data_IF_169502370818
#
_entry.id   IF_169502370818
#
_cell.length_a   1.000
_cell.length_b   1.000
_cell.length_c   1.000
_cell.angle_alpha   90.00
_cell.angle_beta   90.00
_cell.angle_gamma   90.00
#
_symmetry.space_group_name_H-M   'P 1'
#
loop_
_entity.id
_entity.type
_entity.pdbx_description
1 polymer ?
#
# COMPACT_ATOMS: atom_id res chain seq x y z
N UNK A 1 -5.48 -19.79 -1.24
CA UNK A 1 -6.24 -19.29 -0.02
C UNK A 1 -6.14 -17.56 -0.27
N UNK A 2 -4.78 -17.12 0.01
CA UNK A 2 -5.14 -15.38 0.04
C UNK A 2 -6.09 -14.72 -1.13
N UNK A 3 -5.90 -15.18 -2.33
CA UNK A 3 -6.10 -14.16 -3.29
C UNK A 3 -7.92 -14.68 -3.14
N UNK A 4 -7.97 -15.73 -2.88
CA UNK A 4 -9.49 -16.16 -2.83
C UNK A 4 -10.36 -15.61 -1.17
N UNK A 5 -9.34 -15.19 -0.53
CA UNK A 5 -9.98 -14.65 0.94
C UNK A 5 -10.16 -12.91 0.69
N UNK A 6 -8.98 -12.37 -0.14
CA UNK A 6 -8.91 -11.01 -0.89
C UNK A 6 -10.43 -10.84 -1.43
N UNK A 7 -10.32 -11.45 -2.30
CA UNK A 7 -11.90 -11.58 -3.59
C UNK A 7 -12.90 -11.36 -1.98
N UNK A 8 -13.09 -12.13 -1.58
CA UNK A 8 -14.58 -12.36 -0.92
C UNK A 8 -14.75 -10.76 -0.09
N UNK A 9 -13.07 -10.57 0.72
CA UNK A 9 -13.38 -9.59 1.97
C UNK A 9 -13.62 -7.89 1.10
N UNK A 10 -13.39 -8.12 -0.49
CA UNK A 10 -13.41 -7.16 -1.41
C UNK A 10 -15.11 -6.88 -1.94
N UNK A 11 -15.57 -8.00 -2.05
CA UNK A 11 -16.79 -8.24 -2.50
C UNK A 11 -18.06 -8.61 -1.41
N UNK A 12 -17.89 -9.05 -0.39
CA UNK A 12 -18.79 -9.08 0.40
C UNK A 12 -18.33 -8.82 2.49
N UNK A 13 -17.01 -7.72 2.21
CA UNK A 13 -16.46 -7.43 3.24
C UNK A 13 -16.33 -8.90 4.36
N UNK A 14 -15.71 -7.97 5.64
CA UNK A 14 -15.37 -8.95 6.73
C UNK A 14 -16.17 -9.94 7.27
N UNK A 15 -17.75 -8.70 7.37
CA UNK A 15 -18.53 -10.39 8.26
C UNK A 15 -18.93 -11.38 7.65
N UNK A 16 -19.60 -11.18 6.43
CA UNK A 16 -19.78 -12.18 5.01
C UNK A 16 -19.01 -13.35 4.68
N UNK A 17 -17.41 -12.62 5.07
CA UNK A 17 -16.57 -13.53 4.80
C UNK A 17 -16.04 -14.43 5.46
N UNK A 18 -16.07 -16.23 5.48
CA UNK A 18 -16.60 -17.42 6.03
C UNK A 18 -15.28 -18.21 5.58
N UNK A 19 -14.75 -19.28 6.29
CA UNK A 19 -13.56 -20.64 6.30
C UNK A 19 -14.56 -21.28 5.36
N UNK A 20 -15.62 -20.88 5.61
CA UNK A 20 -16.38 -22.51 4.27
C UNK A 20 -16.09 -21.56 2.44
N UNK A 21 -16.79 -20.12 2.86
CA UNK A 21 -16.76 -19.67 1.93
C UNK A 21 -15.53 -19.45 0.84
N UNK A 22 -14.20 -18.94 1.40
CA UNK A 22 -13.35 -18.91 1.38
C UNK A 22 -12.42 -20.37 0.70
N UNK A 23 -12.96 -21.60 1.52
CA UNK A 23 -12.58 -22.92 1.10
C UNK A 23 -13.08 -23.03 -0.47
N UNK A 24 -14.55 -22.85 -0.16
CA UNK A 24 -15.48 -23.24 -1.83
C UNK A 24 -14.71 -22.25 -3.14
N UNK A 25 -14.42 -20.72 -2.86
CA UNK A 25 -13.57 -20.01 -3.74
C UNK A 25 -12.57 -20.51 -4.16
N UNK A 26 -11.59 -20.99 -3.37
CA UNK A 26 -10.01 -21.24 -3.65
C UNK A 26 -10.04 -22.55 -4.17
N UNK A 27 -11.06 -23.67 -4.49
CA UNK A 27 -11.27 -25.35 -4.63
C UNK A 27 -10.53 -25.92 -3.90
N UNK A 28 -10.50 -25.37 -2.67
CA UNK A 28 -10.30 -26.60 -1.47
C UNK A 28 -11.51 -26.94 -0.36
N UNK A 29 -11.36 -28.43 -0.03
CA UNK A 29 -12.33 -28.74 1.57
C UNK A 29 -12.28 -27.45 2.70
N UNK A 30 -13.36 -27.84 3.09
CA UNK A 30 -13.22 -27.05 4.67
C UNK A 30 -11.87 -27.35 5.06
N UNK A 31 -11.87 -28.53 5.52
CA UNK A 31 -11.02 -28.96 6.63
C UNK A 31 -9.86 -28.78 5.96
N UNK A 32 -9.61 -29.04 5.07
CA UNK A 32 -8.05 -28.39 4.55
C UNK A 32 -7.67 -26.91 5.08
N UNK A 33 -8.23 -25.90 4.96
CA UNK A 33 -8.44 -24.49 5.41
C UNK A 33 -8.27 -24.79 7.02
N UNK A 34 -9.30 -25.02 7.55
CA UNK A 34 -9.41 -25.32 8.67
C UNK A 34 -8.17 -25.95 9.61
N UNK A 35 -7.44 -26.99 8.89
CA UNK A 35 -6.26 -27.71 9.53
C UNK A 35 -5.15 -26.43 9.58
N UNK A 36 -4.96 -25.36 8.04
CA UNK A 36 -3.67 -24.46 8.10
C UNK A 36 -3.83 -23.07 8.77
N UNK A 37 -5.41 -22.88 9.18
CA UNK A 37 -5.81 -21.74 9.74
C UNK A 37 -7.68 -22.04 10.84
N UNK A 38 -7.22 -22.46 11.91
CA UNK A 38 -7.98 -23.15 12.47
C UNK A 38 -9.32 -21.86 13.28
N UNK A 39 -9.05 -20.99 12.98
CA UNK A 39 -9.84 -19.58 13.05
C UNK A 39 -9.63 -18.75 11.89
N UNK A 40 -11.05 -17.82 11.51
CA UNK A 40 -10.99 -16.62 10.51
C UNK A 40 -9.92 -15.66 10.84
N UNK A 41 -9.86 -15.51 11.66
CA UNK A 41 -9.43 -14.20 12.58
C UNK A 41 -7.60 -14.73 12.10
N UNK A 42 -7.39 -16.09 12.07
CA UNK A 42 -5.38 -16.58 11.92
C UNK A 42 -5.53 -15.83 10.21
N UNK A 43 -6.78 -16.92 9.49
CA UNK A 43 -6.78 -17.03 7.95
C UNK A 43 -6.85 -15.65 7.60
N UNK A 44 -7.48 -14.22 8.09
CA UNK A 44 -7.52 -13.19 7.65
C UNK A 44 -6.02 -12.07 7.91
N UNK A 45 -6.05 -12.57 9.27
CA UNK A 45 -4.02 -11.66 9.62
C UNK A 45 -2.95 -12.72 8.54
N UNK A 46 -2.94 -13.89 7.95
CA UNK A 46 -2.43 -14.43 7.47
C UNK A 46 -2.41 -13.38 5.68
N UNK A 47 -3.69 -13.44 5.51
CA UNK A 47 -4.03 -12.40 4.34
C UNK A 47 -3.66 -11.24 4.33
N UNK A 48 -3.89 -10.29 5.49
CA UNK A 48 -3.08 -8.91 5.69
C UNK A 48 -1.70 -9.56 5.54
N UNK A 49 -0.60 -9.78 6.34
CA UNK A 49 0.46 -10.08 5.68
C UNK A 49 0.89 -10.65 4.60
N UNK A 50 0.17 -10.89 3.71
CA UNK A 50 0.97 -11.37 2.10
C UNK A 50 0.43 -9.96 1.53
N UNK A 51 -0.97 -9.15 2.25
CA UNK A 51 -1.21 -8.13 1.06
C UNK A 51 -0.19 -6.89 1.25
N UNK A 52 0.49 -6.76 2.88
CA UNK A 52 1.40 -5.33 3.13
C UNK A 52 2.86 -6.14 2.42
N UNK A 53 3.05 -7.44 2.17
CA UNK A 53 4.63 -7.28 1.56
C UNK A 53 4.52 -7.48 0.40
N UNK A 54 3.06 -7.33 -0.43
CA UNK A 54 3.09 -6.93 -1.98
C UNK A 54 3.21 -5.54 -1.67
N UNK A 55 3.07 -4.65 -1.41
CA UNK A 55 3.06 -3.17 -1.24
C UNK A 55 4.54 -2.55 -1.22
N UNK A 56 5.44 -3.34 -0.43
CA UNK A 56 6.81 -3.19 -0.52
C UNK A 56 7.59 -3.20 -1.66
N UNK A 57 7.19 -4.48 -2.56
CA UNK A 57 7.61 -4.87 -3.95
C UNK A 57 7.99 -3.95 -4.76
N UNK A 58 7.12 -2.97 -4.67
CA UNK A 58 7.26 -2.14 -5.94
C UNK A 58 8.07 -0.94 -5.70
N UNK A 59 9.02 -1.25 -5.09
CA UNK A 59 10.10 0.29 -4.65
C UNK A 59 10.78 0.39 -5.50
N UNK A 60 11.04 -0.23 -6.97
CA UNK A 60 11.80 -0.08 -8.00
C UNK A 60 11.71 1.04 -9.18
N UNK A 61 10.39 1.48 -8.94
CA UNK A 61 9.87 2.38 -9.92
C UNK A 61 10.48 3.84 -10.22
N UNK A 62 11.30 4.01 -11.53
CA UNK A 62 11.49 5.54 -11.73
C UNK A 62 10.10 5.93 -11.79
N UNK A 63 9.85 7.31 -11.58
CA UNK A 63 8.99 8.19 -12.00
C UNK A 63 9.51 9.80 -12.59
N UNK A 64 8.98 10.10 -14.20
CA UNK A 64 9.10 10.61 -14.72
C UNK A 64 8.84 12.54 -13.62
N UNK A 65 7.86 12.63 -12.91
CA UNK A 65 7.40 13.53 -12.05
C UNK A 65 6.75 13.15 -10.51
N UNK A 66 6.52 13.96 -9.45
CA UNK A 66 5.77 13.89 -8.46
C UNK A 66 4.43 13.49 -8.82
N UNK A 67 4.16 14.21 -10.01
CA UNK A 67 2.41 13.61 -10.20
C UNK A 67 2.27 12.54 -10.54
N UNK A 68 3.17 11.92 -11.78
CA UNK A 68 3.34 10.85 -12.07
C UNK A 68 3.35 9.54 -10.98
N UNK A 69 4.69 9.91 -9.96
CA UNK A 69 4.46 9.17 -9.01
C UNK A 69 3.31 8.62 -7.85
N UNK A 70 2.77 9.73 -7.82
CA UNK A 70 1.19 9.91 -6.95
C UNK A 70 -0.22 9.58 -7.51
N UNK A 71 -0.28 9.86 -8.91
CA UNK A 71 -1.03 9.05 -9.59
C UNK A 71 -0.97 7.62 -9.78
N UNK A 72 0.20 7.28 -9.98
CA UNK A 72 0.59 5.84 -9.89
C UNK A 72 0.22 5.38 -8.51
N UNK A 73 0.51 5.52 -7.51
CA UNK A 73 0.27 5.36 -6.58
C UNK A 73 -1.63 5.12 -6.36
N UNK A 74 -2.21 5.94 -6.69
CA UNK A 74 -3.51 5.77 -6.07
C UNK A 74 -3.84 4.64 -7.37
N UNK A 75 -3.44 4.55 -8.52
CA UNK A 75 -4.19 3.21 -9.43
C UNK A 75 -3.48 2.07 -9.22
N UNK A 76 -2.20 1.99 -8.69
CA UNK A 76 -1.05 0.87 -8.55
C UNK A 76 -1.49 0.28 -6.90
N UNK A 77 -1.73 1.04 -6.30
CA UNK A 77 -1.55 0.61 -4.76
C UNK A 77 -3.18 0.69 -4.31
N UNK A 78 -3.47 1.98 -4.09
CA UNK A 78 -4.89 2.50 -3.60
C UNK A 78 -6.80 1.68 -4.10
N UNK A 79 -6.34 2.01 -5.44
CA UNK A 79 -7.51 2.02 -6.22
C UNK A 79 -7.65 0.26 -6.62
N UNK A 80 -7.50 -0.53 -5.90
CA UNK A 80 -7.66 -1.72 -6.22
C UNK A 80 -8.18 -2.92 -5.33
N UNK A 81 -8.47 -3.98 -5.48
CA UNK A 81 -9.62 -4.60 -4.59
C UNK A 81 -8.95 -5.08 -3.27
N UNK A 82 -7.08 -5.48 -3.74
CA UNK A 82 -6.65 -5.66 -2.41
C UNK A 82 -6.76 -4.75 -1.37
N UNK A 83 -6.48 -3.50 -1.81
CA UNK A 83 -6.52 -2.24 -1.03
C UNK A 83 -8.18 -2.09 -0.30
N UNK A 84 -9.04 -2.39 -0.64
CA UNK A 84 -10.19 -2.58 0.07
C UNK A 84 -11.04 -3.47 0.46
N UNK A 85 -9.98 -4.86 0.03
CA UNK A 85 -9.71 -5.68 1.31
C UNK A 85 -9.12 -5.36 2.43
N UNK A 86 -8.41 -5.09 2.13
CA UNK A 86 -7.46 -4.27 3.69
C UNK A 86 -8.25 -3.35 4.21
N UNK A 87 -9.20 -2.26 3.95
CA UNK A 87 -9.87 -1.24 4.75
C UNK A 87 -10.79 -1.69 5.23
N UNK A 88 -11.65 -3.51 4.70
CA UNK A 88 -12.80 -3.87 5.29
C UNK A 88 -12.12 -5.02 6.76
N UNK A 89 -10.77 -5.33 6.43
CA UNK A 89 -10.31 -6.14 7.57
C UNK A 89 -9.68 -4.78 8.95
N UNK A 90 -8.96 -3.31 8.02
CA UNK A 90 -9.14 -2.49 9.22
C UNK A 90 -10.11 -1.96 10.23
N UNK A 91 -11.15 -1.94 9.26
CA UNK A 91 -12.79 -1.77 9.86
C UNK A 91 -13.20 -2.71 10.89
N UNK A 92 -13.05 -3.86 10.10
CA UNK A 92 -13.43 -4.73 11.68
C UNK A 92 -12.28 -4.90 12.55
N UNK A 93 -11.25 -4.49 13.16
CA UNK A 93 -10.40 -4.78 13.64
C UNK A 93 -10.71 -3.55 14.73
N UNK A 94 -11.54 -2.52 14.35
CA UNK A 94 -12.21 -1.32 15.54
C UNK A 94 -12.68 -1.97 16.18
N UNK A 95 -13.59 -2.74 16.09
CA UNK A 95 -14.56 -3.54 17.02
C UNK A 95 -14.12 -5.01 17.50
N UNK A 96 -13.48 -6.28 16.51
CA UNK A 96 -12.91 -6.80 17.18
C UNK A 96 -11.25 -6.74 17.65
N UNK A 97 -11.41 -7.16 18.91
CA UNK A 97 -10.30 -6.92 19.60
C UNK A 97 -9.35 -8.39 19.39
N UNK A 98 -9.84 -9.39 19.21
CA UNK A 98 -8.87 -10.81 18.69
C UNK A 98 -8.07 -10.39 17.72
N UNK A 99 -9.01 -9.69 16.46
CA UNK A 99 -8.27 -9.68 14.86
C UNK A 99 -7.32 -8.34 15.22
N UNK A 100 -8.13 -7.30 15.79
CA UNK A 100 -6.84 -5.94 15.76
C UNK A 100 -5.21 -6.56 16.92
N UNK A 101 -5.99 -7.49 17.86
CA UNK A 101 -4.23 -8.07 18.57
C UNK A 101 -3.58 -8.69 17.64
N UNK A 102 -4.05 -9.38 16.37
CA UNK A 102 -3.26 -10.53 15.43
C UNK A 102 -2.73 -9.53 14.74
N UNK A 103 -2.79 -8.19 14.04
CA UNK A 103 -2.50 -7.76 13.35
C UNK A 103 -1.64 -6.03 13.27
N UNK A 104 -2.04 -5.84 14.62
CA UNK A 104 -1.53 -4.58 15.17
C UNK A 104 -0.06 -4.47 15.00
N UNK A 105 0.86 -5.18 15.10
CA UNK A 105 2.32 -5.26 14.94
C UNK A 105 2.72 -5.27 13.46
N UNK A 106 2.51 -6.17 12.70
CA UNK A 106 2.44 -6.10 11.23
C UNK A 106 1.93 -4.13 10.76
N UNK A 107 1.15 -4.13 11.25
CA UNK A 107 0.35 -2.75 10.42
C UNK A 107 1.27 -1.63 10.93
N UNK A 108 2.08 -1.87 12.21
CA UNK A 108 2.95 -0.63 12.66
C UNK A 108 4.29 -0.77 11.82
N UNK A 109 4.38 -1.91 11.80
CA UNK A 109 5.79 -2.25 11.14
C UNK A 109 5.48 -1.81 9.55
N UNK A 110 4.52 -2.64 8.85
CA UNK A 110 4.06 -1.52 7.61
C UNK A 110 4.08 -0.44 7.29
N UNK A 111 3.53 0.20 8.18
CA UNK A 111 3.88 1.89 8.31
C UNK A 111 4.70 2.22 8.01
N UNK A 112 5.61 2.12 9.27
CA UNK A 112 7.07 2.51 9.21
C UNK A 112 7.83 2.12 7.74
N UNK A 113 7.84 1.06 7.30
CA UNK A 113 8.08 0.69 5.93
C UNK A 113 7.59 1.55 4.98
N UNK A 114 6.80 1.68 4.98
CA UNK A 114 5.81 3.37 3.95
C UNK A 114 6.78 4.38 4.21
N UNK A 115 6.69 5.09 5.51
CA UNK A 115 7.54 5.82 5.68
C UNK A 115 8.76 5.94 5.30
N UNK A 116 10.00 5.30 5.48
CA UNK A 116 11.02 4.75 4.88
C UNK A 116 11.02 4.74 3.14
N UNK A 117 10.22 3.60 2.41
CA UNK A 117 9.96 3.75 0.91
C UNK A 117 9.83 5.08 0.68
N UNK A 118 8.61 6.14 0.93
CA UNK A 118 8.55 7.74 1.27
C UNK A 118 9.72 8.27 1.04
N UNK A 119 10.79 8.26 1.77
CA UNK A 119 12.27 8.76 1.72
C UNK A 119 12.99 8.88 0.89
N UNK A 120 13.14 7.51 0.13
CA UNK A 120 13.86 6.97 -0.55
C UNK A 120 13.10 7.37 -2.19
N UNK A 121 12.29 8.04 -2.54
CA UNK A 121 11.51 8.21 -3.55
C UNK A 121 11.44 9.99 -3.41
N UNK A 122 10.85 10.53 -2.55
CA UNK A 122 10.44 11.86 -2.17
C UNK A 122 11.43 12.58 -1.59
N UNK A 123 12.06 13.87 -1.85
CA UNK A 123 12.07 14.55 -0.92
C UNK A 123 11.49 16.00 -0.76
N UNK A 124 11.59 16.93 0.34
CA UNK A 124 11.04 18.38 0.62
C UNK A 124 11.09 19.49 -0.62
N UNK A 125 10.24 20.04 -0.95
CA UNK A 125 10.71 21.17 -1.72
C UNK A 125 11.14 22.59 -1.17
N UNK A 126 10.94 22.46 0.05
CA UNK A 126 11.56 23.79 0.97
C UNK A 126 12.86 23.28 1.43
N UNK A 127 13.81 23.79 0.47
CA UNK A 127 15.58 24.05 0.40
C UNK A 127 15.62 24.15 2.01
N UNK A 128 14.79 25.30 2.03
CA UNK A 128 15.29 26.10 3.41
C UNK A 128 15.47 25.32 4.97
N UNK A 129 14.72 24.01 4.88
CA UNK A 129 14.30 23.29 5.54
C UNK A 129 15.56 22.26 5.78
N UNK A 130 16.34 22.06 7.36
CA UNK A 130 17.05 21.42 7.83
C UNK A 130 16.53 20.05 7.35
N UNK A 131 17.45 19.05 7.40
CA UNK A 131 17.35 17.70 6.72
C UNK A 131 16.43 17.22 7.06
N UNK A 132 16.13 16.75 8.34
CA UNK A 132 15.08 16.12 8.91
C UNK A 132 13.80 16.86 9.19
N UNK A 133 14.22 17.85 9.44
CA UNK A 133 12.62 18.80 9.28
C UNK A 133 11.33 18.41 7.59
N UNK A 134 12.72 18.65 6.58
CA UNK A 134 12.46 18.15 5.25
C UNK A 134 11.75 16.60 5.23
N UNK A 135 12.33 15.90 6.11
CA UNK A 135 11.86 13.85 5.81
C UNK A 135 10.78 14.42 6.21
N UNK A 136 10.87 14.71 7.92
CA UNK A 136 9.48 14.95 8.75
C UNK A 136 7.94 15.32 7.58
N UNK A 137 8.69 16.27 7.12
CA UNK A 137 7.40 17.07 6.04
C UNK A 137 7.11 15.90 5.06
N UNK A 138 7.60 15.51 4.52
CA UNK A 138 7.89 14.30 3.46
C UNK A 138 7.18 13.54 3.89
N UNK A 139 6.98 12.65 4.91
CA UNK A 139 6.30 11.44 5.84
C UNK A 139 4.59 12.17 6.04
N UNK A 140 4.65 13.34 6.53
CA UNK A 140 3.75 14.07 6.78
C UNK A 140 2.67 14.11 6.20
N UNK A 141 3.29 14.52 4.74
CA UNK A 141 2.21 15.07 3.42
C UNK A 141 1.61 13.65 2.84
N UNK A 142 3.07 12.62 2.67
CA UNK A 142 2.51 11.25 2.30
C UNK A 142 1.29 10.68 2.84
N UNK A 143 1.65 10.67 4.36
CA UNK A 143 0.34 10.03 5.34
C UNK A 143 -0.81 10.76 5.36
N UNK A 144 -0.75 12.06 5.22
CA UNK A 144 -1.91 13.10 4.66
C UNK A 144 -2.49 12.64 2.99
N UNK A 145 -2.06 12.37 2.05
CA UNK A 145 -2.60 11.86 0.91
C UNK A 145 -2.88 10.69 0.96
N UNK A 146 -2.02 9.55 1.56
CA UNK A 146 -2.90 8.25 1.92
C UNK A 146 -4.06 8.22 2.57
N UNK A 147 -4.34 9.28 3.34
CA UNK A 147 -5.57 9.31 4.64
C UNK A 147 -6.47 10.21 3.84
N UNK A 148 -6.64 10.85 2.80
CA UNK A 148 -7.05 11.35 1.93
C UNK A 148 -7.44 10.34 0.88
N UNK A 149 -6.57 9.69 0.00
CA UNK A 149 -7.06 8.57 -0.96
C UNK A 149 -7.90 7.53 -0.45
N UNK A 150 -7.64 7.10 0.47
CA UNK A 150 -8.20 6.17 1.61
C UNK A 150 -9.68 6.53 1.76
N UNK A 151 -10.26 7.89 2.28
CA UNK A 151 -11.11 8.64 2.39
C UNK A 151 -12.37 8.53 1.26
N UNK A 152 -11.42 8.87 0.15
CA UNK A 152 -12.29 8.97 -1.33
C UNK A 152 -12.71 7.24 -1.86
N UNK A 153 -12.00 6.10 -1.27
CA UNK A 153 -12.53 4.68 -1.30
C UNK A 153 -14.03 4.38 -0.68
N UNK A 154 -13.93 5.10 0.62
CA UNK A 154 -14.99 4.77 1.19
C UNK A 154 -16.56 5.78 0.63
N UNK A 155 -16.23 6.76 0.03
CA UNK A 155 -16.96 7.85 -0.65
C UNK A 155 -17.88 7.34 -1.50
N UNK A 156 -17.58 6.18 -2.37
CA UNK A 156 -17.92 5.11 -3.79
C UNK A 156 -18.97 4.90 -2.77
N UNK A 157 -19.14 4.23 -1.84
CA UNK A 157 -20.31 3.82 -0.78
C UNK A 157 -21.81 4.75 -1.10
N UNK A 158 -21.22 5.75 -1.15
CA UNK A 158 -21.98 6.49 -1.09
C UNK A 158 -22.61 7.58 -2.40
N UNK A 159 -21.88 6.80 -3.48
CA UNK A 159 -22.92 7.21 -4.64
C UNK A 159 -21.93 8.15 -5.41
N UNK A 160 -20.16 8.45 -4.76
CA UNK A 160 -19.73 9.30 -5.93
C UNK A 160 -18.77 8.54 -7.24
N UNK A 161 -19.26 9.19 -7.88
CA UNK A 161 -18.42 8.03 -9.20
C UNK A 161 -17.29 7.62 -9.57
N UNK A 162 -16.85 6.99 -10.00
CA UNK A 162 -14.91 6.48 -10.42
C UNK A 162 -14.47 7.76 -11.00
N UNK A 163 -15.24 8.87 -11.81
CA UNK A 163 -14.80 9.96 -12.77
C UNK A 163 -14.42 11.19 -11.64
N UNK A 164 -15.14 11.32 -11.19
CA UNK A 164 -15.55 12.04 -9.76
C UNK A 164 -13.97 12.00 -8.64
N UNK A 165 -14.10 10.35 -8.26
CA UNK A 165 -12.92 10.06 -7.68
C UNK A 165 -11.78 10.79 -8.29
N UNK A 166 -11.53 10.21 -9.54
CA UNK A 166 -10.50 11.04 -10.29
C UNK A 166 -9.92 12.20 -10.09
N UNK A 167 -11.14 12.99 -10.37
CA UNK A 167 -11.08 14.42 -10.45
C UNK A 167 -10.75 14.82 -9.24
N UNK A 168 -11.22 14.42 -8.01
CA UNK A 168 -10.54 14.85 -7.03
C UNK A 168 -9.33 14.36 -6.37
N UNK A 169 -8.47 12.94 -6.78
CA UNK A 169 -7.58 12.64 -6.64
C UNK A 169 -6.44 13.33 -7.77
N UNK A 170 -6.93 14.16 -8.68
CA UNK A 170 -5.79 15.25 -9.96
C UNK A 170 -5.86 16.16 -8.98
N UNK A 171 -6.75 16.85 -8.32
CA UNK A 171 -6.64 17.92 -7.92
C UNK A 171 -6.11 17.88 -6.72
N UNK A 172 -6.01 17.06 -5.61
CA UNK A 172 -5.44 16.44 -4.22
C UNK A 172 -3.42 16.61 -5.02
N UNK A 173 -3.46 16.18 -6.07
CA UNK A 173 -1.80 16.04 -6.86
C UNK A 173 -1.50 17.49 -7.44
N UNK A 174 -2.17 17.90 -7.77
CA UNK A 174 -1.94 19.63 -8.24
C UNK A 174 -1.54 20.29 -6.87
N UNK A 175 -2.24 19.91 -5.59
CA UNK A 175 -1.92 20.63 -4.61
C UNK A 175 -0.85 20.31 -3.72
N UNK A 176 -0.61 19.21 -4.01
CA UNK A 176 0.78 18.35 -3.17
C UNK A 176 1.80 18.45 -3.84
N UNK A 177 2.17 18.04 -4.83
CA UNK A 177 3.10 17.87 -5.58
C UNK A 177 4.31 19.24 -5.66
N UNK A 178 3.88 20.35 -5.78
CA UNK A 178 4.87 21.27 -5.55
C UNK A 178 5.34 21.54 -3.93
N UNK A 179 5.05 20.83 -3.19
CA UNK A 179 5.79 20.74 -2.01
C UNK A 179 6.59 19.51 -2.04
N UNK A 180 6.87 18.69 -3.25
CA UNK A 180 7.20 17.65 -2.89
C UNK A 180 8.26 17.77 -4.13
N UNK A 181 9.40 16.54 -4.08
CA UNK A 181 10.55 16.85 -5.17
C UNK A 181 10.93 15.10 -5.38
N UNK A 182 11.43 14.55 -6.51
CA UNK A 182 11.75 13.35 -6.39
C UNK A 182 12.94 13.25 -6.45
N UNK A 183 13.56 12.23 -5.35
CA UNK A 183 15.25 12.15 -5.12
C UNK A 183 15.87 11.33 -6.31
N UNK A 184 16.90 11.95 -6.73
CA UNK A 184 17.80 11.54 -7.79
C UNK A 184 18.18 10.31 -7.88
N UNK A 185 17.78 9.22 -8.62
CA UNK A 185 18.48 7.96 -8.15
C UNK A 185 19.81 8.03 -8.22
N UNK A 186 20.50 7.82 -7.56
CA UNK A 186 22.11 7.76 -7.62
C UNK A 186 22.47 6.47 -8.80
N UNK A 187 22.36 6.42 -9.68
CA UNK A 187 22.95 5.54 -10.40
C UNK A 187 24.50 5.03 -10.12
N UNK A 188 24.50 4.32 -9.55
CA UNK A 188 26.24 4.26 -8.62
C UNK A 188 27.03 4.01 -9.79
N UNK A 189 27.54 4.74 -10.40
CA UNK A 189 28.71 4.66 -11.30
C UNK A 189 29.54 3.48 -10.55
N UNK A 190 29.62 2.25 -10.79
CA UNK A 190 30.20 1.09 -10.37
C UNK A 190 30.69 -0.15 -11.51
N UNK A 191 30.52 0.53 -12.52
CA UNK A 191 31.53 -0.31 -13.46
C UNK A 191 32.94 0.60 -14.17
N UNK A 192 34.03 0.36 -13.17
CA UNK A 192 34.96 0.55 -13.68
C UNK A 192 35.59 0.06 -14.98
N UNK A 193 35.84 0.30 -16.30
CA UNK A 193 35.87 -0.52 -17.31
C UNK A 193 37.70 -0.97 -16.99
N UNK A 194 37.71 -2.11 -16.99
CA UNK A 194 38.59 -2.87 -16.94
C UNK A 194 39.15 -2.39 -18.42
N UNK A 195 40.50 -1.41 -18.62
CA UNK A 195 41.17 -1.85 -20.11
C UNK A 195 42.37 -2.78 -19.84
N UNK A 196 42.25 -4.21 -20.88
CA UNK A 196 42.73 -4.99 -20.83
C UNK A 196 43.81 -4.25 -22.25
N UNK A 197 44.98 -4.12 -21.39
CA UNK A 197 45.92 -3.87 -22.41
C UNK A 197 46.79 -4.83 -22.78
N UNK A 198 46.84 -5.69 -23.93
CA UNK A 198 47.22 -6.47 -24.60
C UNK A 198 48.53 -5.91 -25.19
N UNK A 199 49.86 -6.30 -24.16
CA UNK A 199 51.15 -6.09 -24.96
C UNK A 199 51.78 -7.50 -25.12
N UNK A 200 52.36 -8.06 -26.43
CA UNK A 200 53.74 -8.65 -26.99
C UNK A 200 52.80 -10.50 -26.60
#
# INVERSE_FOLDING_TARGET
>A
MCKATIQLLAELGYAETTIAGVAQNAGFSKGAVQYHFPTKEELIAATVEHLLMRTVSSANQSYESVDSALLNAWQRLVNTSAYRALLEVLNAARIDRKLRLRISAELVAWGKNLDKQSLTIYQSANEQLPAHEGDTEVVMLLNMTRSFMRGLLTQEQYGVSPEETLTYVAKWVELIAPMLKLRSTRISDGVKAVTTTDNI
#
